data_IF_764164666939
#
_entry.id   IF_764164666939
#
_cell.length_a   1.000
_cell.length_b   1.000
_cell.length_c   1.000
_cell.angle_alpha   90.00
_cell.angle_beta   90.00
_cell.angle_gamma   90.00
#
_symmetry.space_group_name_H-M   'P 1'
#
loop_
_entity.id
_entity.type
_entity.pdbx_description
1 polymer ?
#
# COMPACT_ATOMS: atom_id res chain seq x y z
N UNK A 1 -10.93 10.68 16.05
CA UNK A 1 -10.27 10.10 14.98
C UNK A 1 -9.72 11.61 14.47
N UNK A 2 -8.53 11.69 14.75
CA UNK A 2 -7.44 13.04 14.76
C UNK A 2 -6.50 12.80 13.53
N UNK A 3 -6.37 12.50 11.88
CA UNK A 3 -5.37 12.31 11.08
C UNK A 3 -5.11 13.71 10.69
N UNK A 4 -3.59 13.47 10.42
CA UNK A 4 -3.15 14.92 9.67
C UNK A 4 -4.02 15.16 8.04
N UNK A 5 -4.25 16.79 7.99
CA UNK A 5 -4.55 16.85 6.80
C UNK A 5 -3.65 16.47 5.70
N UNK A 6 -2.45 17.54 6.44
CA UNK A 6 -1.25 17.76 5.12
C UNK A 6 -0.28 16.36 5.91
N UNK A 7 -0.11 15.83 4.30
CA UNK A 7 1.27 14.60 4.81
C UNK A 7 0.97 13.69 5.66
N UNK A 8 -0.03 12.68 5.16
CA UNK A 8 -0.45 12.01 6.67
C UNK A 8 0.72 10.66 6.61
N UNK A 9 1.47 10.64 7.44
CA UNK A 9 2.72 9.81 7.98
C UNK A 9 1.89 8.43 8.22
N UNK A 10 2.11 7.07 7.37
CA UNK A 10 1.80 6.04 8.05
C UNK A 10 2.22 5.61 9.37
N UNK A 11 1.66 5.01 10.33
CA UNK A 11 2.38 4.56 11.63
C UNK A 11 3.36 3.57 11.53
N UNK A 12 4.12 3.52 11.91
CA UNK A 12 5.81 2.36 11.71
C UNK A 12 5.46 1.39 12.74
N UNK A 13 4.72 1.17 13.32
CA UNK A 13 4.47 -0.07 14.78
C UNK A 13 3.67 -1.17 14.12
N UNK A 14 3.23 -1.05 13.03
CA UNK A 14 2.42 -1.94 12.49
C UNK A 14 2.51 -3.04 11.89
N UNK A 15 2.78 -4.02 12.27
CA UNK A 15 2.52 -5.83 11.48
C UNK A 15 3.11 -5.92 10.60
N UNK A 16 1.13 -4.94 9.55
CA UNK A 16 1.45 -5.22 8.44
C UNK A 16 1.61 -4.01 7.36
N UNK A 17 2.06 -3.74 6.69
CA UNK A 17 1.97 -2.69 5.42
C UNK A 17 1.55 -2.70 4.15
N UNK A 18 0.73 -1.68 3.74
CA UNK A 18 0.07 -1.19 2.67
C UNK A 18 0.37 -1.83 1.69
N UNK A 19 -0.66 -2.69 0.58
CA UNK A 19 -0.57 -2.68 -0.90
C UNK A 19 -0.96 -2.23 -1.48
N UNK A 20 -1.28 -1.41 -2.62
CA UNK A 20 -1.74 -1.06 -3.85
C UNK A 20 -1.46 -1.31 -5.44
N UNK A 21 -2.94 -1.23 -6.36
CA UNK A 21 -2.53 -0.95 -7.31
C UNK A 21 -3.10 -2.44 -7.97
N UNK A 22 -3.17 -3.84 -7.11
CA UNK A 22 -3.49 -5.35 -7.06
C UNK A 22 -2.48 -5.69 -8.23
N UNK A 23 -2.65 -6.87 -8.58
CA UNK A 23 -1.93 -7.71 -9.60
C UNK A 23 -3.16 -8.02 -10.74
N UNK A 24 -2.23 -8.70 -11.49
CA UNK A 24 -2.31 -9.68 -13.05
C UNK A 24 -3.74 -10.49 -12.56
N UNK A 25 -3.52 -11.26 -11.69
CA UNK A 25 -4.82 -12.41 -11.31
C UNK A 25 -5.79 -11.55 -10.54
N UNK A 26 -5.60 -10.56 -10.11
CA UNK A 26 -7.00 -10.03 -9.08
C UNK A 26 -8.37 -9.60 -9.97
N UNK A 27 -9.25 -9.82 -9.63
CA UNK A 27 -10.53 -9.49 -9.65
C UNK A 27 -10.47 -7.96 -9.78
N UNK A 28 -11.36 -7.16 -10.39
CA UNK A 28 -11.52 -5.57 -10.81
C UNK A 28 -11.61 -4.74 -9.67
N UNK A 29 -12.29 -5.34 -8.64
CA UNK A 29 -12.75 -4.98 -7.16
C UNK A 29 -11.46 -4.68 -6.51
N UNK A 30 -10.24 -4.99 -6.53
CA UNK A 30 -9.05 -5.26 -6.00
C UNK A 30 -8.23 -3.89 -6.96
N UNK A 31 -8.31 -4.23 -7.93
CA UNK A 31 -7.42 -2.83 -9.20
C UNK A 31 -8.30 -1.73 -8.92
N UNK A 32 -8.94 -1.55 -8.13
CA UNK A 32 -9.24 -0.26 -8.20
C UNK A 32 -8.48 0.71 -6.98
N UNK A 33 -8.59 2.05 -7.46
CA UNK A 33 -7.57 2.82 -6.59
C UNK A 33 -7.48 3.02 -5.63
N UNK A 34 -8.87 3.15 -5.00
CA UNK A 34 -9.42 3.61 -3.61
C UNK A 34 -9.12 1.94 -2.39
N UNK A 35 -9.09 1.18 -3.32
CA UNK A 35 -8.51 -0.40 -2.54
C UNK A 35 -7.71 -0.20 -2.01
N UNK A 36 -7.21 -0.63 -0.61
CA UNK A 36 -6.42 -1.12 0.20
C UNK A 36 -6.24 -2.46 0.77
N UNK A 37 -4.69 -3.14 0.15
CA UNK A 37 -4.56 -4.40 0.58
C UNK A 37 -3.51 -4.21 1.71
N UNK A 38 -3.40 -4.75 2.78
CA UNK A 38 -2.53 -4.89 3.45
C UNK A 38 -1.81 -6.61 3.52
N UNK A 39 -0.21 -6.67 3.68
CA UNK A 39 0.30 -7.82 4.25
C UNK A 39 1.28 -7.57 5.28
N UNK A 40 2.29 -8.84 5.94
CA UNK A 40 3.22 -8.76 6.63
C UNK A 40 4.47 -7.89 5.80
N UNK A 41 5.45 -7.76 6.23
CA UNK A 41 6.95 -6.94 5.17
C UNK A 41 7.65 -8.31 4.48
N UNK A 42 7.61 -9.06 5.15
CA UNK A 42 8.11 -10.57 4.58
C UNK A 42 7.61 -11.34 4.17
N UNK A 43 6.38 -11.71 3.71
CA UNK A 43 5.17 -11.80 2.74
C UNK A 43 5.94 -11.66 1.30
N UNK A 44 6.01 -12.56 0.20
CA UNK A 44 6.61 -12.43 -1.05
C UNK A 44 5.59 -13.09 -1.73
N UNK A 45 5.26 -12.62 -3.03
CA UNK A 45 4.17 -13.34 -4.42
C UNK A 45 4.15 -12.83 -5.67
N UNK A 46 4.29 -13.41 -6.39
CA UNK A 46 4.06 -12.90 -7.62
C UNK A 46 3.45 -11.74 -8.18
N UNK A 47 2.69 -11.59 -7.41
CA UNK A 47 1.40 -9.86 -8.08
C UNK A 47 1.97 -9.18 -6.82
N UNK A 48 2.78 -9.37 -6.04
CA UNK A 48 3.11 -7.92 -5.17
C UNK A 48 4.70 -7.03 -5.26
N UNK A 49 4.57 -5.86 -6.13
CA UNK A 49 5.86 -5.63 -6.39
C UNK A 49 5.84 -4.01 -5.77
N UNK A 50 6.77 -2.86 -6.08
CA UNK A 50 7.04 -1.92 -5.25
C UNK A 50 7.65 -0.51 -6.18
N UNK A 51 7.18 0.42 -5.99
CA UNK A 51 7.85 1.73 -6.62
C UNK A 51 7.98 2.49 -5.79
N UNK A 52 9.60 3.28 -6.27
CA UNK A 52 9.89 4.39 -5.26
C UNK A 52 8.72 5.71 -5.73
N UNK A 53 8.85 6.24 -4.34
CA UNK A 53 8.87 7.54 -4.26
C UNK A 53 9.70 8.62 -4.06
N UNK A 54 10.24 9.69 -4.77
CA UNK A 54 11.07 10.38 -4.30
C UNK A 54 10.77 12.03 -3.92
N UNK A 55 11.23 12.62 -3.09
CA UNK A 55 11.07 14.26 -2.67
C UNK A 55 11.65 15.05 -3.45
N UNK A 56 11.09 16.03 -4.37
CA UNK A 56 11.27 17.26 -5.06
C UNK A 56 12.14 18.16 -4.38
N UNK A 57 13.49 18.35 -4.29
CA UNK A 57 14.61 19.54 -3.60
C UNK A 57 14.19 20.37 -4.48
#
# INVERSE_FOLDING_TARGET
RNSPGVDPQATTQGKYRVLRGGSWDDIPRYVRVSFRGRNEPAIRGSGIGLRCGGELR
#
